data_IF_479314536583
#
_entry.id   IF_479314536583
#
_cell.length_a   1.000
_cell.length_b   1.000
_cell.length_c   1.000
_cell.angle_alpha   90.00
_cell.angle_beta   90.00
_cell.angle_gamma   90.00
#
_symmetry.space_group_name_H-M   'P 1'
#
loop_
_entity.id
_entity.type
_entity.pdbx_description
1 polymer ?
#
# COMPACT_ATOMS: atom_id res chain seq x y z
N UNK A 1 -1.73 0.37 -21.33
CA UNK A 1 -1.82 0.22 -19.82
C UNK A 1 -2.26 -0.79 -18.66
N UNK A 2 -2.90 -1.31 -18.77
CA UNK A 2 -3.35 -2.79 -18.25
C UNK A 2 -1.66 -3.69 -18.19
N UNK A 3 -0.58 -3.67 -19.32
CA UNK A 3 0.89 -4.65 -19.30
C UNK A 3 1.42 -4.01 -18.39
N UNK A 4 1.42 -2.63 -18.01
CA UNK A 4 2.92 -2.26 -17.05
C UNK A 4 2.18 -2.40 -16.26
N UNK A 5 0.92 -2.55 -15.57
CA UNK A 5 0.19 -2.35 -14.16
C UNK A 5 0.65 -3.56 -13.72
N UNK A 6 0.71 -5.10 -14.21
CA UNK A 6 0.87 -6.36 -14.11
C UNK A 6 2.41 -6.58 -13.86
N UNK A 7 3.21 -5.70 -14.84
CA UNK A 7 4.58 -5.67 -14.40
C UNK A 7 5.12 -5.09 -13.22
N UNK A 8 4.19 -4.40 -12.90
CA UNK A 8 4.38 -3.69 -11.34
C UNK A 8 4.37 -3.98 -10.64
N UNK A 9 2.83 -4.99 -10.77
CA UNK A 9 2.65 -6.27 -9.54
C UNK A 9 3.63 -6.95 -9.38
N UNK A 10 4.10 -7.37 -10.41
CA UNK A 10 4.95 -8.84 -10.45
C UNK A 10 6.15 -8.25 -9.59
N UNK A 11 6.95 -6.89 -9.94
CA UNK A 11 7.93 -6.52 -8.91
C UNK A 11 7.86 -6.26 -7.63
N UNK A 12 7.01 -6.16 -7.56
CA UNK A 12 6.50 -5.59 -5.68
C UNK A 12 6.19 -6.99 -5.51
N UNK A 13 5.72 -7.98 -6.33
CA UNK A 13 5.24 -9.28 -4.90
C UNK A 13 6.95 -10.32 -5.58
N UNK A 14 7.84 -10.18 -6.05
CA UNK A 14 9.21 -10.15 -6.15
C UNK A 14 9.80 -10.00 -5.12
N UNK A 15 9.96 -8.75 -5.11
CA UNK A 15 10.80 -7.72 -4.05
C UNK A 15 10.34 -8.20 -2.54
N UNK A 16 9.25 -8.31 -2.40
CA UNK A 16 8.51 -8.40 -1.15
C UNK A 16 8.72 -10.06 -1.05
N UNK A 17 8.87 -11.05 -1.59
CA UNK A 17 9.12 -12.06 -1.60
C UNK A 17 7.41 -12.97 -0.99
N UNK A 18 6.35 -12.60 -1.61
CA UNK A 18 5.55 -12.73 -1.34
C UNK A 18 4.39 -13.75 -2.48
N UNK A 19 3.48 -14.75 -1.46
CA UNK A 19 2.94 -15.67 -2.22
C UNK A 19 2.21 -14.71 -3.48
N UNK A 20 1.91 -15.52 -5.05
CA UNK A 20 1.05 -14.82 -5.66
C UNK A 20 -0.33 -14.48 -5.35
N UNK A 21 -0.85 -15.26 -4.71
CA UNK A 21 -2.27 -15.12 -4.08
C UNK A 21 -2.86 -13.67 -3.59
N UNK A 22 -1.59 -12.78 -2.86
CA UNK A 22 -1.40 -10.89 -3.11
C UNK A 22 -1.43 -10.53 -3.69
N UNK A 23 -1.41 -10.92 -5.00
CA UNK A 23 -1.63 -9.79 -6.26
C UNK A 23 -2.76 -9.01 -6.08
N UNK A 24 -3.66 -9.18 -5.66
CA UNK A 24 -5.27 -8.31 -5.17
C UNK A 24 -4.56 -6.58 -4.65
N UNK A 25 -3.65 -7.32 -3.62
CA UNK A 25 -3.71 -5.94 -2.46
C UNK A 25 -2.54 -5.68 -3.15
N UNK A 26 -1.40 -5.81 -3.93
CA UNK A 26 -0.42 -5.46 -4.61
C UNK A 26 -0.69 -4.57 -6.12
N UNK A 27 -1.83 -5.10 -6.59
CA UNK A 27 -2.43 -4.05 -7.30
C UNK A 27 -3.03 -2.95 -7.26
N UNK A 28 -3.97 -3.03 -5.77
CA UNK A 28 -4.56 -2.01 -5.21
C UNK A 28 -3.25 -0.61 -5.15
N UNK A 29 -2.25 -1.44 -4.26
CA UNK A 29 -1.07 0.21 -3.34
C UNK A 29 -0.65 0.06 -5.23
N UNK A 30 -0.58 -0.41 -6.41
CA UNK A 30 0.51 -0.36 -7.80
C UNK A 30 -0.59 1.10 -8.22
N UNK A 31 -1.92 0.78 -7.90
CA UNK A 31 -2.79 1.65 -8.84
C UNK A 31 -2.88 3.06 -7.98
N UNK A 32 -2.97 2.96 -6.87
CA UNK A 32 -2.96 4.42 -5.63
C UNK A 32 -1.70 4.46 -5.56
N UNK A 33 -0.65 4.09 -5.71
CA UNK A 33 0.78 5.01 -6.26
C UNK A 33 0.24 5.91 -7.30
N UNK A 34 0.09 5.14 -8.61
CA UNK A 34 0.08 5.85 -9.89
C UNK A 34 -1.28 6.65 -9.59
N UNK A 35 -1.96 6.81 -9.30
CA UNK A 35 -2.83 7.85 -8.76
C UNK A 35 -2.70 9.35 -8.17
N UNK A 36 -1.83 8.98 -7.06
CA UNK A 36 -0.84 9.89 -6.20
C UNK A 36 0.23 10.44 -7.19
N UNK A 37 0.66 9.66 -7.97
CA UNK A 37 1.77 10.23 -9.11
C UNK A 37 1.64 11.31 -9.62
N UNK A 38 2.60 12.44 -9.92
CA UNK A 38 2.30 13.35 -10.94
C UNK A 38 2.77 12.16 -12.37
N UNK A 39 1.61 12.77 -13.49
CA UNK A 39 1.70 11.90 -14.65
C UNK A 39 1.92 13.33 -15.83
N UNK A 40 3.40 12.92 -16.56
CA UNK A 40 3.44 13.77 -17.68
C UNK A 40 2.48 14.47 -18.56
N UNK A 41 1.36 13.19 -18.82
CA UNK A 41 0.59 13.67 -19.71
C UNK A 41 -0.90 14.07 -19.30
N UNK A 42 -0.20 14.97 -17.88
CA UNK A 42 -1.64 15.43 -16.61
C UNK A 42 -0.61 16.72 -16.89
N UNK A 43 0.84 17.64 -17.65
CA UNK A 43 1.39 18.27 -17.42
C UNK A 43 1.93 18.83 -15.82
N UNK A 44 2.50 17.29 -15.37
CA UNK A 44 3.25 16.92 -14.04
C UNK A 44 1.79 17.30 -13.00
N UNK A 45 0.69 17.29 -13.05
CA UNK A 45 0.01 17.52 -12.19
C UNK A 45 -0.76 15.72 -11.50
N UNK A 46 -0.91 15.56 -10.48
CA UNK A 46 -1.78 14.67 -9.78
C UNK A 46 -3.25 13.90 -10.01
N UNK A 47 -3.60 13.29 -10.86
CA UNK A 47 -4.72 12.47 -11.16
C UNK A 47 -5.88 12.50 -10.03
N UNK A 48 -5.51 12.01 -8.65
CA UNK A 48 -6.43 12.45 -7.51
C UNK A 48 -6.55 13.31 -7.62
N UNK A 49 -5.80 14.45 -7.59
CA UNK A 49 -6.34 15.72 -7.14
C UNK A 49 -7.15 16.48 -8.40
N UNK A 50 -7.10 15.64 -9.60
CA UNK A 50 -7.62 16.79 -11.24
C UNK A 50 -8.89 15.86 -11.03
N UNK A 51 -9.68 14.82 -10.01
CA UNK A 51 -10.62 13.93 -9.87
C UNK A 51 -11.32 14.14 -9.23
N UNK A 52 -11.12 14.27 -7.77
CA UNK A 52 -11.81 14.52 -7.01
C UNK A 52 -11.29 16.52 -5.93
N UNK A 53 -10.90 17.21 -7.41
CA UNK A 53 -10.88 18.61 -6.70
C UNK A 53 -10.04 18.97 -5.04
N UNK A 54 -9.80 18.01 -4.47
CA UNK A 54 -8.92 18.05 -3.32
C UNK A 54 -7.63 17.94 -3.65
N UNK A 55 -6.58 18.71 -2.43
CA UNK A 55 -5.67 18.78 -2.50
C UNK A 55 -4.92 17.05 -1.81
N UNK A 56 -4.15 16.35 -2.34
CA UNK A 56 -3.67 15.28 -1.94
C UNK A 56 -2.82 15.50 -1.11
N UNK A 57 -3.43 14.50 0.57
CA UNK A 57 -2.42 14.30 1.65
C UNK A 57 -1.37 12.31 1.06
N UNK A 58 0.07 12.87 1.52
CA UNK A 58 0.85 11.80 1.31
C UNK A 58 1.27 10.83 2.62
N UNK A 59 0.49 11.67 3.81
CA UNK A 59 1.39 11.43 5.13
C UNK A 59 1.03 9.63 5.38
N UNK A 60 -0.09 9.23 4.96
CA UNK A 60 -0.47 7.93 5.35
C UNK A 60 0.36 6.45 4.12
N UNK A 61 0.94 7.40 3.27
CA UNK A 61 1.29 6.29 2.05
C UNK A 61 2.74 5.51 3.17
N UNK A 62 2.84 4.07 2.65
CA UNK A 62 3.51 2.94 3.13
C UNK A 62 3.96 2.10 2.49
N UNK A 63 5.14 2.06 2.39
CA UNK A 63 6.24 1.22 1.39
C UNK A 63 5.05 -0.60 1.52
N UNK A 64 5.02 -1.29 0.71
CA UNK A 64 4.23 -2.30 0.41
C UNK A 64 5.32 -3.30 1.07
N UNK A 65 4.75 -4.24 1.82
CA UNK A 65 5.15 -5.05 2.65
C UNK A 65 6.53 -4.80 4.00
N UNK A 66 6.25 -3.62 4.36
CA UNK A 66 6.93 -3.08 5.48
C UNK A 66 7.04 -3.55 6.69
N UNK A 67 7.56 -3.57 7.42
CA UNK A 67 7.33 -4.25 8.55
C UNK A 67 6.39 -3.54 9.69
N UNK A 68 5.16 -4.07 10.03
CA UNK A 68 4.12 -3.43 10.79
C UNK A 68 3.73 -4.12 12.03
N UNK A 69 3.13 -3.05 13.16
CA UNK A 69 2.80 -3.60 13.75
C UNK A 69 1.58 -3.41 14.26
N UNK A 70 1.05 -4.26 14.88
CA UNK A 70 -0.75 -4.03 15.45
C UNK A 70 -0.73 -4.46 16.50
N UNK A 71 -2.02 -3.66 17.64
CA UNK A 71 -2.14 -3.79 18.80
C UNK A 71 -3.10 -4.93 19.19
N UNK A 72 -2.38 -5.82 20.11
CA UNK A 72 -3.27 -6.88 20.59
C UNK A 72 -3.92 -6.70 21.58
N UNK A 73 -5.36 -6.65 21.90
CA UNK A 73 -6.20 -6.03 22.58
C UNK A 73 -6.15 -6.82 24.23
N UNK A 74 -6.63 -5.70 24.99
CA UNK A 74 -6.53 -6.27 26.04
C UNK A 74 -7.14 -8.14 26.92
N UNK A 75 -8.23 -8.51 25.95
CA UNK A 75 -8.62 -9.98 25.85
C UNK A 75 -8.06 -10.90 25.54
N UNK A 76 -7.43 -10.78 24.56
CA UNK A 76 -6.35 -11.31 23.86
C UNK A 76 -4.86 -11.52 25.02
N UNK A 77 -4.50 -11.15 25.85
CA UNK A 77 -3.48 -11.48 26.47
C UNK A 77 -3.42 -10.92 28.14
N UNK A 78 -2.70 -11.77 28.84
CA UNK A 78 -2.39 -11.61 29.88
C UNK A 78 -1.52 -10.67 30.74
N UNK A 79 -1.15 -10.52 31.77
CA UNK A 79 -0.86 -9.09 32.69
C UNK A 79 1.24 -9.80 32.14
N UNK A 80 1.37 -8.85 31.92
CA UNK A 80 3.22 -8.74 31.15
C UNK A 80 3.49 -9.07 29.43
N UNK A 81 1.99 -9.87 29.09
CA UNK A 81 2.39 -10.13 27.69
C UNK A 81 2.44 -8.87 26.88
N UNK A 82 2.83 -9.42 25.67
CA UNK A 82 3.65 -8.46 24.65
C UNK A 82 2.43 -7.31 24.08
N UNK A 83 2.16 -6.34 24.02
CA UNK A 83 0.74 -5.67 23.60
C UNK A 83 0.79 -5.59 22.14
N UNK A 84 2.24 -5.73 20.94
CA UNK A 84 1.99 -5.36 19.53
C UNK A 84 2.44 -6.80 18.98
N UNK A 85 2.04 -8.05 17.98
CA UNK A 85 2.12 -8.49 17.37
C UNK A 85 2.62 -8.02 15.91
N UNK A 86 4.11 -8.32 15.50
CA UNK A 86 4.49 -7.71 14.18
C UNK A 86 3.77 -8.64 13.24
N UNK A 87 3.49 -7.93 11.78
CA UNK A 87 3.03 -7.42 10.90
C UNK A 87 3.74 -7.15 9.75
N UNK A 88 3.23 -7.50 8.25
CA UNK A 88 3.40 -6.77 6.99
C UNK A 88 2.35 -6.25 7.10
N UNK A 89 2.71 -4.51 6.26
CA UNK A 89 2.05 -3.73 5.77
C UNK A 89 1.57 -4.41 4.02
N UNK A 90 0.44 -4.61 4.10
CA UNK A 90 -0.41 -5.26 2.46
C UNK A 90 -1.12 -4.38 1.88
N UNK A 91 -1.68 -3.24 2.44
CA UNK A 91 -2.65 -2.33 1.34
C UNK A 91 -3.48 -1.44 2.66
N UNK A 92 -4.24 0.09 1.91
CA UNK A 92 -4.43 0.86 2.82
C UNK A 92 -6.13 0.57 3.46
N UNK A 93 -6.84 -0.46 2.66
CA UNK A 93 -8.24 -0.48 2.86
C UNK A 93 -8.99 -0.21 2.51
#
# INVERSE_FOLDING_TARGET
MKRKLIERVRCMLSEAKLPKHFWGEALLIAMHVINLSPAVALNFEVPNKIWCGKNVIYDHLCVFCCKAFVHVPKDERSKLDVKTRQCIFIGFG
#
